data_IF_075304891377
#
_entry.id   IF_075304891377
#
_cell.length_a   1.000
_cell.length_b   1.000
_cell.length_c   1.000
_cell.angle_alpha   90.00
_cell.angle_beta   90.00
_cell.angle_gamma   90.00
#
_symmetry.space_group_name_H-M   'P 1'
#
loop_
_entity.id
_entity.type
_entity.pdbx_description
1 polymer ?
#
# COMPACT_ATOMS: atom_id res chain seq x y z
N UNK A 1 6.61 15.53 8.36
CA UNK A 1 6.26 14.12 9.18
C UNK A 1 8.26 13.42 8.75
N UNK A 2 8.61 12.63 9.83
CA UNK A 2 9.98 12.23 9.60
C UNK A 2 9.69 11.64 8.57
N UNK A 3 9.03 10.62 8.01
CA UNK A 3 8.86 9.90 7.10
C UNK A 3 8.28 10.68 5.69
N UNK A 4 8.70 10.24 4.26
CA UNK A 4 8.07 11.22 2.90
C UNK A 4 7.89 10.02 1.99
N UNK A 5 6.73 10.17 1.21
CA UNK A 5 6.08 9.28 0.20
C UNK A 5 7.34 8.37 -0.16
N UNK A 6 7.68 7.55 -0.61
CA UNK A 6 8.25 6.96 -1.36
C UNK A 6 8.00 6.31 -2.84
N UNK A 7 7.58 6.59 -4.11
CA UNK A 7 7.32 6.22 -5.28
C UNK A 7 8.30 5.44 -5.87
N UNK A 8 7.24 4.12 -6.54
CA UNK A 8 7.68 3.21 -7.67
C UNK A 8 8.61 3.92 -8.71
N UNK A 9 9.44 3.49 -9.04
CA UNK A 9 10.37 3.89 -10.35
C UNK A 9 9.90 3.02 -11.49
N UNK A 10 9.44 3.74 -12.34
CA UNK A 10 8.73 3.75 -13.76
C UNK A 10 10.05 3.13 -14.42
N UNK A 11 9.99 2.62 -15.44
CA UNK A 11 10.72 1.94 -16.54
C UNK A 11 10.99 3.43 -17.63
N UNK A 12 12.08 3.55 -18.00
CA UNK A 12 12.13 4.33 -19.21
C UNK A 12 11.12 4.26 -20.62
N UNK A 13 10.58 5.04 -21.12
CA UNK A 13 9.78 5.31 -22.26
C UNK A 13 10.25 4.42 -23.58
N UNK A 14 11.08 4.43 -23.73
CA UNK A 14 11.98 3.70 -24.81
C UNK A 14 12.05 2.39 -24.99
N UNK A 15 12.58 1.98 -23.76
CA UNK A 15 12.27 0.94 -23.09
C UNK A 15 11.42 -0.31 -23.10
N UNK A 16 10.37 0.44 -22.76
CA UNK A 16 8.95 -0.26 -22.17
C UNK A 16 8.21 -0.63 -23.54
N UNK A 17 8.32 0.38 -24.48
CA UNK A 17 7.27 -0.17 -25.57
C UNK A 17 8.24 -1.62 -26.45
N UNK A 18 9.17 -2.13 -25.92
CA UNK A 18 9.86 -3.10 -26.52
C UNK A 18 9.94 -4.57 -26.12
N UNK A 19 8.55 -4.49 -25.01
CA UNK A 19 8.60 -5.35 -24.31
C UNK A 19 6.84 -5.45 -23.55
N UNK A 20 6.55 -6.26 -23.38
CA UNK A 20 4.93 -6.73 -22.42
C UNK A 20 5.71 -6.58 -20.79
N UNK A 21 6.84 -6.44 -20.13
CA UNK A 21 7.30 -6.62 -19.09
C UNK A 21 6.94 -5.34 -18.01
N UNK A 22 6.45 -5.69 -16.67
CA UNK A 22 6.02 -4.61 -15.93
C UNK A 22 6.42 -3.31 -16.07
N UNK A 23 6.05 -2.03 -15.46
CA UNK A 23 6.30 -0.66 -16.12
C UNK A 23 6.66 -0.45 -14.38
N UNK A 24 6.16 -0.67 -13.61
CA UNK A 24 6.99 -0.70 -12.45
C UNK A 24 7.35 -1.37 -11.62
N UNK A 25 8.38 -0.97 -10.60
CA UNK A 25 9.36 -1.56 -9.80
C UNK A 25 8.87 -1.49 -8.54
N UNK A 26 8.95 -2.63 -7.69
CA UNK A 26 8.96 -2.63 -6.37
C UNK A 26 9.71 -2.30 -5.70
N UNK A 27 9.20 -1.48 -4.53
CA UNK A 27 10.17 -1.06 -3.29
C UNK A 27 11.16 -2.46 -2.71
N UNK A 28 12.39 -2.13 -2.55
CA UNK A 28 13.05 -2.87 -1.52
C UNK A 28 12.24 -3.13 -0.30
N UNK A 29 12.45 -3.91 0.33
CA UNK A 29 11.94 -4.27 1.77
C UNK A 29 12.20 -3.04 2.98
N UNK A 30 13.59 -2.76 3.29
CA UNK A 30 13.82 -1.54 3.56
C UNK A 30 12.97 0.11 3.57
N UNK A 31 12.52 -0.26 2.28
CA UNK A 31 11.78 0.94 1.34
C UNK A 31 10.45 0.69 2.12
N UNK A 32 10.00 -0.57 2.12
CA UNK A 32 8.27 -0.98 2.63
C UNK A 32 8.11 -0.60 3.69
N UNK A 33 9.59 -1.16 4.52
CA UNK A 33 9.06 -0.97 5.80
C UNK A 33 9.29 0.83 6.50
N UNK A 34 10.14 1.62 5.84
CA UNK A 34 9.89 2.89 5.85
C UNK A 34 8.47 3.75 5.20
N UNK A 35 7.88 3.27 4.56
CA UNK A 35 6.29 3.36 4.11
C UNK A 35 5.56 3.08 4.75
N UNK A 36 5.42 1.92 5.48
CA UNK A 36 4.61 1.23 6.70
C UNK A 36 4.67 2.24 7.72
N UNK A 37 5.66 2.82 7.68
CA UNK A 37 6.23 3.65 9.44
C UNK A 37 5.13 5.46 9.09
N UNK A 38 4.81 5.10 8.21
CA UNK A 38 3.88 6.35 7.94
C UNK A 38 2.81 6.42 8.50
N UNK A 39 2.03 5.53 8.85
CA UNK A 39 0.57 5.18 9.24
C UNK A 39 0.67 5.55 10.45
N UNK A 40 -0.19 6.10 10.61
CA UNK A 40 -0.54 6.91 12.29
C UNK A 40 -1.21 5.87 13.39
N UNK A 41 -2.11 4.86 12.89
CA UNK A 41 -2.44 4.17 13.50
C UNK A 41 -3.84 4.96 14.34
N UNK A 42 -4.95 5.16 13.45
CA UNK A 42 -6.13 6.19 13.41
C UNK A 42 -6.84 5.09 14.02
N UNK A 43 -7.40 5.85 15.24
CA UNK A 43 -8.61 5.46 16.12
C UNK A 43 -9.78 5.49 15.23
N UNK A 44 -10.09 6.36 14.07
CA UNK A 44 -11.09 5.92 13.19
C UNK A 44 -10.58 5.63 11.86
N UNK A 45 -10.90 4.67 11.40
CA UNK A 45 -10.00 3.87 9.91
C UNK A 45 -10.28 4.65 9.17
N UNK A 46 -10.90 5.60 8.58
CA UNK A 46 -11.10 6.60 7.50
C UNK A 46 -10.63 5.29 6.26
N UNK A 47 -9.59 4.58 5.80
CA UNK A 47 -9.31 3.97 5.25
C UNK A 47 -9.90 2.46 4.36
N UNK A 48 -10.21 2.03 5.73
CA UNK A 48 -11.28 0.94 6.22
C UNK A 48 -12.86 0.59 5.53
N UNK A 49 -13.06 2.49 6.24
CA UNK A 49 -14.81 2.24 6.02
C UNK A 49 -15.13 2.57 4.28
N UNK A 50 -16.53 2.80 4.27
CA UNK A 50 -16.87 2.16 2.87
C UNK A 50 -16.80 3.65 2.31
N UNK A 51 -16.64 4.46 2.47
CA UNK A 51 -14.92 5.43 1.62
C UNK A 51 -13.98 5.09 0.94
N UNK A 52 -13.11 4.15 1.45
CA UNK A 52 -11.69 3.85 1.87
C UNK A 52 -11.93 2.46 0.83
N UNK A 53 -11.87 1.03 1.70
CA UNK A 53 -11.77 0.12 0.80
C UNK A 53 -12.99 -0.86 0.40
N UNK A 54 -13.43 -1.17 -0.56
CA UNK A 54 -14.63 -1.52 -0.82
C UNK A 54 -14.99 -3.06 -0.29
N UNK A 55 -13.85 -3.52 0.13
CA UNK A 55 -13.58 -5.37 0.35
C UNK A 55 -13.13 -5.23 2.04
N UNK A 56 -13.50 -3.38 2.34
CA UNK A 56 -13.35 -4.07 4.27
C UNK A 56 -11.72 -4.42 4.70
N UNK A 57 -10.87 -4.13 4.10
CA UNK A 57 -9.96 -4.71 4.11
C UNK A 57 -9.06 -4.11 5.34
N UNK A 58 -8.23 -4.62 6.53
CA UNK A 58 -8.14 -4.53 7.59
C UNK A 58 -6.60 -3.84 7.65
N UNK A 59 -6.41 -2.75 7.14
CA UNK A 59 -5.71 -1.65 6.58
C UNK A 59 -4.28 -1.46 7.36
N UNK A 60 -4.73 -0.73 8.61
CA UNK A 60 -3.62 -0.59 9.62
C UNK A 60 -2.97 -1.42 10.55
N UNK A 61 -3.66 -2.81 10.77
CA UNK A 61 -2.73 -3.96 10.99
C UNK A 61 -2.21 -4.71 10.15
N UNK A 62 -2.65 -5.16 8.97
CA UNK A 62 -1.46 -5.76 8.23
C UNK A 62 -0.27 -4.51 7.75
N UNK A 63 -0.34 -3.77 7.83
CA UNK A 63 0.69 -2.38 7.95
C UNK A 63 1.73 -2.20 9.15
N UNK A 64 1.45 -2.40 10.45
CA UNK A 64 2.27 -3.37 11.36
C UNK A 64 2.62 -4.32 11.15
N UNK A 65 2.13 -4.92 11.09
CA UNK A 65 2.81 -6.35 10.42
C UNK A 65 4.06 -6.37 9.58
N UNK A 66 4.16 -6.01 8.32
CA UNK A 66 4.56 -5.00 7.78
C UNK A 66 5.83 -4.20 7.99
N UNK A 67 5.50 -3.26 9.06
CA UNK A 67 6.86 -2.58 9.62
C UNK A 67 7.23 -3.03 10.96
N UNK A 68 6.83 -4.57 11.20
CA UNK A 68 7.38 -5.16 12.30
C UNK A 68 8.34 -6.30 11.26
N UNK A 69 8.32 -6.61 9.96
CA UNK A 69 8.80 -7.44 9.09
C UNK A 69 8.13 -9.00 9.34
N UNK A 70 6.85 -9.15 10.11
CA UNK A 70 6.26 -10.34 9.82
C UNK A 70 5.26 -10.99 8.37
N UNK A 71 5.88 -10.45 7.89
CA UNK A 71 5.38 -10.65 6.48
C UNK A 71 4.71 -11.98 6.33
N UNK A 72 4.62 -13.38 6.52
CA UNK A 72 3.48 -14.25 6.55
C UNK A 72 2.56 -13.56 7.41
N UNK A 73 2.48 -13.35 8.73
CA UNK A 73 0.97 -12.99 9.60
C UNK A 73 0.67 -11.73 8.55
N UNK A 74 1.01 -11.19 7.87
CA UNK A 74 0.62 -9.93 7.56
C UNK A 74 0.18 -10.12 5.92
N UNK A 75 0.55 -11.74 5.18
CA UNK A 75 -0.16 -12.01 3.93
C UNK A 75 -1.43 -12.50 4.87
N UNK A 76 -1.27 -13.79 5.86
CA UNK A 76 -2.40 -14.29 6.42
C UNK A 76 -3.39 -12.94 6.62
N UNK A 77 -3.29 -12.17 7.31
CA UNK A 77 -4.41 -11.02 7.32
C UNK A 77 -5.02 -10.39 6.50
N UNK A 78 -4.35 -9.87 5.41
CA UNK A 78 -5.03 -9.12 3.89
C UNK A 78 -5.92 -10.49 3.22
N UNK A 79 -5.41 -11.90 3.43
CA UNK A 79 -6.12 -13.04 2.47
C UNK A 79 -7.36 -13.15 3.79
N UNK A 80 -7.69 -12.76 4.73
CA UNK A 80 -9.09 -12.77 5.06
C UNK A 80 -10.18 -12.21 4.47
N UNK A 81 -9.61 -11.21 4.10
CA UNK A 81 -10.65 -9.87 3.24
C UNK A 81 -10.49 -10.03 1.85
N UNK A 82 -9.73 -10.29 1.62
CA UNK A 82 -8.87 -9.90 -0.32
C UNK A 82 -8.36 -11.19 -0.76
N UNK A 83 -9.18 -12.07 -2.01
CA UNK A 83 -8.77 -13.41 -2.01
C UNK A 83 -7.45 -13.15 -3.22
N UNK A 84 -7.42 -11.88 -3.75
CA UNK A 84 -6.00 -11.94 -4.93
C UNK A 84 -5.12 -10.26 -4.17
N UNK A 85 -4.50 -10.18 -3.24
CA UNK A 85 -4.14 -9.43 -2.88
C UNK A 85 -2.77 -8.85 -3.96
N UNK A 86 -2.10 -9.60 -4.57
CA UNK A 86 -1.35 -8.92 -5.90
C UNK A 86 -1.80 -8.57 -6.68
N UNK A 87 -3.35 -8.74 -6.91
CA UNK A 87 -3.96 -8.07 -8.15
C UNK A 87 -4.18 -6.71 -8.24
N UNK A 88 -4.89 -6.86 -7.12
CA UNK A 88 -5.67 -5.24 -6.27
C UNK A 88 -4.66 -4.54 -5.60
N UNK A 89 -3.51 -4.90 -5.55
CA UNK A 89 -2.57 -3.98 -5.75
C UNK A 89 -1.88 -3.80 -6.29
N UNK A 90 -2.09 -3.90 -7.42
CA UNK A 90 -1.87 -3.73 -8.63
C UNK A 90 -2.83 -3.11 -9.74
N UNK A 91 -3.67 -3.24 -9.66
CA UNK A 91 -4.57 -2.81 -9.69
C UNK A 91 -6.06 -2.26 -9.86
N UNK A 92 -5.97 -1.62 -8.30
CA UNK A 92 -6.90 -0.76 -7.97
C UNK A 92 -6.62 0.70 -7.82
N UNK A 93 -7.88 1.28 -8.10
CA UNK A 93 -7.84 2.50 -7.95
C UNK A 93 -7.00 3.47 -6.73
N UNK A 94 -6.95 2.55 -5.88
CA UNK A 94 -6.20 3.50 -4.20
C UNK A 94 -7.58 4.10 -3.75
N UNK A 95 -8.53 3.92 -3.77
CA UNK A 95 -9.79 4.79 -2.68
C UNK A 95 -9.48 5.04 -1.42
N UNK A 96 -8.79 3.93 -0.72
CA UNK A 96 -8.23 3.87 0.75
C UNK A 96 -6.74 4.87 0.78
N UNK A 97 -6.70 5.19 -0.22
CA UNK A 97 -5.56 6.39 0.07
C UNK A 97 -5.90 7.65 -0.18
N UNK A 98 -6.98 8.04 -0.74
CA UNK A 98 -7.71 9.43 -0.41
C UNK A 98 -8.39 9.30 0.57
N UNK A 99 -9.21 8.12 0.76
CA UNK A 99 -9.68 7.90 2.18
C UNK A 99 -8.58 8.38 3.45
N UNK A 100 -7.25 8.33 3.03
CA UNK A 100 -6.53 8.58 4.67
C UNK A 100 -6.55 9.71 4.85
N UNK A 101 -6.59 9.81 6.04
CA UNK A 101 -6.42 11.02 7.53
C UNK A 101 -4.93 12.14 7.15
N UNK A 102 -3.74 11.21 6.72
CA UNK A 102 -2.88 11.78 6.25
C UNK A 102 -2.99 12.97 4.76
N UNK A 103 -3.89 12.61 4.04
CA UNK A 103 -3.94 12.93 2.83
C UNK A 103 -4.21 14.79 3.25
N UNK A 104 -5.66 15.15 4.34
CA UNK A 104 -5.87 16.47 4.73
C UNK A 104 -4.25 16.93 5.27
N UNK A 105 -3.47 16.70 5.49
CA UNK A 105 -1.90 17.13 5.69
C UNK A 105 -0.88 16.96 4.90
N UNK A 106 -0.49 16.18 4.18
CA UNK A 106 0.60 15.57 3.65
C UNK A 106 -0.01 14.43 2.50
N UNK A 107 1.16 13.77 1.56
CA UNK A 107 0.62 12.67 0.73
C UNK A 107 0.29 12.15 1.83
N UNK A 108 -0.43 10.99 1.48
CA UNK A 108 -1.26 9.49 1.85
C UNK A 108 -0.19 8.21 1.65
N UNK A 109 -1.26 7.73 3.14
CA UNK A 109 0.11 6.57 3.16
C UNK A 109 -0.30 5.47 1.83
N UNK A 110 0.36 5.15 1.23
CA UNK A 110 0.44 4.28 -0.22
C UNK A 110 0.44 2.83 0.82
N UNK A 111 -0.73 2.15 0.36
CA UNK A 111 -0.96 0.87 1.04
C UNK A 111 -0.99 -0.41 -0.39
N UNK A 112 -1.19 -0.56 -1.60
CA UNK A 112 -1.54 -1.36 -2.59
C UNK A 112 -0.22 -1.97 -2.77
N UNK A 113 0.96 -1.37 -2.57
CA UNK A 113 2.29 -2.36 -3.06
C UNK A 113 3.22 -3.41 -2.19
N UNK A 114 2.48 -3.28 -1.22
CA UNK A 114 3.25 -4.16 0.19
C UNK A 114 3.18 -5.90 -0.51
N UNK A 115 2.62 -6.10 -1.19
CA UNK A 115 2.81 -7.61 -1.34
C UNK A 115 3.09 -7.80 -2.98
#
# INVERSE_FOLDING_TARGET
MRYKRLGEAYRPPRKRVKNRKAISTRLTESKLKYQSARCMDCGVTFCQSDTGCPISNIIPKWNDLVFKGQWRDALNRILMTNNFPEFTGRVCPAPCEGACVLEISEQPCRYQKYC
#
